data_IF_118132910610
#
_entry.id   IF_118132910610
#
_cell.length_a   1.000
_cell.length_b   1.000
_cell.length_c   1.000
_cell.angle_alpha   90.00
_cell.angle_beta   90.00
_cell.angle_gamma   90.00
#
_symmetry.space_group_name_H-M   'P 1'
#
loop_
_entity.id
_entity.type
_entity.pdbx_description
1 polymer ?
#
# COMPACT_ATOMS: atom_id res chain seq x y z
N UNK A 1 -32.35 -6.12 0.22
CA UNK A 1 -31.84 -7.74 0.99
C UNK A 1 -30.37 -7.29 0.16
N UNK A 2 -29.39 -8.20 1.09
CA UNK A 2 -28.15 -8.30 0.30
C UNK A 2 -28.06 -9.78 -0.67
N UNK A 3 -27.63 -9.39 -1.97
CA UNK A 3 -27.28 -10.81 -3.23
C UNK A 3 -26.96 -11.72 -2.01
N UNK A 4 -26.80 -12.89 -2.27
CA UNK A 4 -26.19 -14.03 -1.71
C UNK A 4 -25.15 -14.29 -2.59
N UNK A 5 -24.98 -14.20 -3.90
CA UNK A 5 -23.65 -13.77 -5.19
C UNK A 5 -24.44 -12.48 -5.82
N UNK A 6 -22.89 -12.49 -5.76
CA UNK A 6 -22.79 -11.47 -7.61
C UNK A 6 -21.83 -11.51 -8.42
N UNK A 7 -22.75 -10.84 -9.64
CA UNK A 7 -22.72 -11.36 -11.02
C UNK A 7 -21.76 -10.41 -12.05
N UNK A 8 -21.12 -9.33 -11.50
CA UNK A 8 -20.27 -8.33 -12.53
C UNK A 8 -19.59 -7.95 -11.38
N UNK A 9 -18.14 -7.84 -12.66
CA UNK A 9 -16.71 -7.65 -12.44
C UNK A 9 -16.59 -6.01 -12.60
N UNK A 10 -15.90 -5.20 -12.23
CA UNK A 10 -15.47 -4.01 -12.52
C UNK A 10 -14.40 -4.44 -13.27
N UNK A 11 -13.88 -3.56 -14.40
CA UNK A 11 -13.13 -2.92 -15.08
C UNK A 11 -11.55 -3.00 -14.26
N UNK A 12 -11.98 -2.18 -13.14
CA UNK A 12 -11.01 -1.85 -12.25
C UNK A 12 -11.07 -2.74 -11.03
N UNK A 13 -10.68 -3.41 -10.06
CA UNK A 13 -10.71 -4.26 -8.88
C UNK A 13 -9.38 -3.60 -7.91
N UNK A 14 -9.79 -3.80 -6.73
CA UNK A 14 -8.88 -3.40 -5.79
C UNK A 14 -9.35 -4.59 -5.06
N UNK A 15 -8.21 -5.31 -4.34
CA UNK A 15 -7.94 -6.54 -3.43
C UNK A 15 -7.56 -6.25 -2.28
N UNK A 16 -7.83 -6.65 -0.75
CA UNK A 16 -7.49 -6.74 0.16
C UNK A 16 -7.37 -7.76 0.79
N UNK A 17 -6.91 -8.33 2.27
CA UNK A 17 -6.99 -8.94 2.95
C UNK A 17 -7.54 -8.05 4.47
N UNK A 18 -8.65 -8.93 5.07
CA UNK A 18 -8.90 -8.28 6.60
C UNK A 18 -9.39 -9.91 7.62
N UNK A 19 -8.68 -9.23 8.75
CA UNK A 19 -9.11 -10.37 9.87
C UNK A 19 -10.69 -10.60 10.08
N UNK A 20 -11.25 -11.57 9.55
CA UNK A 20 -12.43 -12.13 9.98
C UNK A 20 -12.58 -12.83 11.08
N UNK A 21 -13.70 -13.37 11.65
CA UNK A 21 -14.11 -14.25 12.14
C UNK A 21 -15.08 -15.29 11.29
N UNK A 22 -14.46 -16.52 11.12
CA UNK A 22 -14.78 -17.37 10.11
C UNK A 22 -14.27 -18.94 10.64
N UNK A 23 -15.20 -20.24 10.34
CA UNK A 23 -14.98 -21.19 10.61
C UNK A 23 -13.98 -21.78 9.34
N UNK A 24 -13.53 -21.50 8.47
CA UNK A 24 -12.83 -21.70 7.34
C UNK A 24 -11.50 -20.94 7.32
N UNK A 25 -10.85 -19.98 8.07
CA UNK A 25 -9.70 -19.27 8.31
C UNK A 25 -9.78 -17.46 8.95
N UNK A 26 -8.59 -17.26 9.67
CA UNK A 26 -8.63 -16.07 10.32
C UNK A 26 -8.42 -14.86 9.64
N UNK A 27 -8.79 -14.70 7.72
CA UNK A 27 -8.81 -13.70 6.96
C UNK A 27 -9.93 -13.77 6.04
N UNK A 28 -10.68 -12.89 5.98
CA UNK A 28 -11.16 -13.07 4.77
C UNK A 28 -11.01 -11.83 3.61
N UNK A 29 -11.32 -11.86 2.15
CA UNK A 29 -10.50 -11.02 1.07
C UNK A 29 -11.75 -10.48 0.41
N UNK A 30 -11.32 -9.40 0.74
CA UNK A 30 -12.03 -7.87 0.16
C UNK A 30 -12.29 -7.80 -1.15
N UNK A 31 -13.03 -7.48 -2.04
CA UNK A 31 -12.60 -6.66 -3.40
C UNK A 31 -14.14 -5.80 -3.72
N UNK A 32 -12.99 -4.88 -4.29
CA UNK A 32 -13.59 -3.44 -3.75
C UNK A 32 -13.33 -2.61 -5.42
N UNK A 33 -14.76 -1.67 -5.58
CA UNK A 33 -13.85 -0.91 -6.94
C UNK A 33 -13.66 0.59 -6.74
N UNK A 34 -12.09 0.16 -6.63
CA UNK A 34 -11.41 1.96 -6.42
C UNK A 34 -11.65 3.15 -6.66
N UNK A 35 -12.68 2.97 -7.47
CA UNK A 35 -12.91 4.81 -8.74
C UNK A 35 -14.42 4.62 -8.05
N UNK A 36 -15.34 4.09 -7.71
CA UNK A 36 -16.42 4.55 -7.25
C UNK A 36 -16.55 4.30 -5.53
N UNK A 37 -15.46 3.37 -4.75
CA UNK A 37 -15.40 3.58 -3.44
C UNK A 37 -16.57 2.10 -2.98
N UNK A 38 -17.32 1.36 -3.91
CA UNK A 38 -18.29 0.24 -3.35
C UNK A 38 -17.21 -0.88 -3.38
N UNK A 39 -18.19 -1.84 -2.31
CA UNK A 39 -17.46 -3.12 -2.40
C UNK A 39 -18.33 -4.25 -3.16
N UNK A 40 -17.75 -4.42 -3.86
CA UNK A 40 -18.10 -5.57 -4.98
C UNK A 40 -18.39 -7.31 -4.24
N UNK A 41 -17.36 -7.20 -3.78
CA UNK A 41 -17.75 -8.68 -2.70
C UNK A 41 -16.69 -8.80 -1.91
N UNK A 42 -17.67 -9.89 -0.61
CA UNK A 42 -16.11 -9.97 0.38
C UNK A 42 -16.23 -11.28 0.38
N UNK A 43 -15.15 -12.37 0.35
CA UNK A 43 -14.84 -13.61 0.00
C UNK A 43 -14.44 -14.56 1.69
N UNK A 44 -15.00 -15.36 2.33
CA UNK A 44 -14.79 -15.78 3.77
C UNK A 44 -13.67 -16.25 3.88
N UNK A 45 -12.64 -16.66 3.10
CA UNK A 45 -11.41 -17.39 2.85
C UNK A 45 -10.46 -16.72 1.83
N UNK A 46 -9.06 -16.71 2.16
CA UNK A 46 -8.06 -15.93 1.22
C UNK A 46 -7.16 -17.39 0.68
N UNK A 47 -7.62 -18.89 0.48
CA UNK A 47 -6.96 -19.50 -0.01
C UNK A 47 -7.47 -19.81 -1.33
N UNK A 48 -5.97 -19.95 -2.21
CA UNK A 48 -5.82 -19.79 -3.59
C UNK A 48 -7.07 -20.89 -3.93
N UNK A 49 -7.59 -21.72 -3.26
CA UNK A 49 -8.81 -22.94 -4.29
C UNK A 49 -10.26 -22.10 -3.78
N UNK A 50 -9.90 -20.99 -3.23
CA UNK A 50 -11.44 -20.78 -2.84
C UNK A 50 -11.67 -19.96 -3.82
N UNK A 51 -10.09 -18.78 -4.13
CA UNK A 51 -10.49 -17.55 -4.98
C UNK A 51 -10.25 -17.91 -6.26
N UNK A 52 -9.83 -19.12 -6.59
CA UNK A 52 -9.94 -19.66 -7.69
C UNK A 52 -11.67 -19.64 -7.89
N UNK A 53 -12.04 -20.91 -6.95
CA UNK A 53 -13.35 -21.03 -7.75
C UNK A 53 -14.17 -20.10 -7.28
N UNK A 54 -14.09 -18.85 -6.15
CA UNK A 54 -14.98 -18.06 -6.84
C UNK A 54 -14.71 -16.89 -7.76
N UNK A 55 -13.57 -16.91 -8.38
CA UNK A 55 -13.79 -15.95 -9.49
C UNK A 55 -13.88 -16.60 -10.42
N UNK A 56 -13.74 -18.21 -10.99
CA UNK A 56 -14.31 -18.80 -12.11
C UNK A 56 -16.03 -18.94 -12.22
N UNK A 57 -16.53 -18.64 -11.26
CA UNK A 57 -18.10 -18.43 -11.23
C UNK A 57 -18.52 -17.41 -12.50
N UNK A 58 -17.68 -16.30 -12.70
CA UNK A 58 -17.68 -15.33 -14.03
C UNK A 58 -17.26 -15.50 -14.72
N UNK A 59 -18.20 -15.69 -16.29
CA UNK A 59 -17.63 -15.84 -17.28
C UNK A 59 -16.25 -15.24 -18.23
N UNK A 60 -15.57 -16.16 -18.91
CA UNK A 60 -14.12 -15.62 -18.98
C UNK A 60 -14.54 -14.34 -19.96
N UNK A 61 -15.19 -14.01 -20.66
CA UNK A 61 -15.63 -12.65 -20.93
C UNK A 61 -15.70 -11.48 -19.77
N UNK A 62 -15.85 -11.50 -19.19
CA UNK A 62 -16.25 -10.42 -17.90
C UNK A 62 -14.79 -10.43 -17.33
N UNK A 63 -14.20 -11.73 -16.85
CA UNK A 63 -12.74 -11.91 -16.21
C UNK A 63 -11.29 -11.14 -17.32
N UNK A 64 -11.93 -10.92 -18.59
CA UNK A 64 -11.21 -10.58 -19.56
C UNK A 64 -11.48 -8.91 -19.58
N UNK A 65 -12.57 -8.35 -19.23
CA UNK A 65 -12.68 -7.18 -19.15
C UNK A 65 -12.38 -6.32 -18.08
N UNK A 66 -11.50 -6.87 -16.92
CA UNK A 66 -11.18 -6.46 -16.02
C UNK A 66 -9.54 -5.96 -16.50
N UNK A 67 -9.38 -4.73 -16.54
CA UNK A 67 -8.03 -4.05 -16.55
C UNK A 67 -6.82 -3.79 -15.89
N UNK A 68 -7.33 -3.50 -14.83
CA UNK A 68 -6.33 -3.23 -13.74
C UNK A 68 -7.10 -3.96 -12.28
N UNK A 69 -6.03 -4.36 -11.87
CA UNK A 69 -6.00 -4.78 -10.23
C UNK A 69 -4.98 -4.05 -9.57
N UNK A 70 -5.57 -3.59 -8.44
CA UNK A 70 -4.62 -3.12 -7.22
C UNK A 70 -4.50 -3.41 -6.33
N UNK A 71 -3.50 -4.43 -6.11
CA UNK A 71 -3.55 -5.14 -5.02
C UNK A 71 -1.72 -4.56 -3.81
N UNK A 72 -1.83 -5.18 -2.51
CA UNK A 72 -0.61 -5.93 -1.89
C UNK A 72 0.41 -6.18 -2.44
N UNK A 73 1.56 -6.69 -2.23
CA UNK A 73 3.23 -7.14 -2.31
C UNK A 73 2.76 -8.53 -1.80
N UNK A 74 1.58 -9.27 -2.48
CA UNK A 74 1.30 -10.81 -2.14
C UNK A 74 1.74 -10.88 -3.41
N UNK A 75 3.01 -12.39 -3.59
CA UNK A 75 3.05 -13.31 -4.77
C UNK A 75 2.39 -14.02 -5.28
N UNK A 76 1.84 -14.56 -4.21
CA UNK A 76 0.80 -15.50 -3.82
C UNK A 76 -0.60 -15.62 -4.82
N UNK A 77 -1.55 -13.82 -4.11
CA UNK A 77 -2.33 -13.76 -5.37
C UNK A 77 -2.44 -12.72 -6.64
N UNK A 78 -0.49 -12.22 -6.74
CA UNK A 78 -0.48 -11.76 -8.01
C UNK A 78 -0.46 -13.46 -9.04
N UNK A 79 -0.05 -14.27 -8.37
CA UNK A 79 -0.20 -15.32 -9.58
C UNK A 79 -1.48 -15.81 -9.63
N UNK A 80 -2.44 -15.81 -8.71
CA UNK A 80 -3.69 -16.03 -8.97
C UNK A 80 -4.01 -14.87 -9.87
N UNK A 81 -4.39 -13.89 -9.71
CA UNK A 81 -4.99 -12.80 -10.78
C UNK A 81 -4.55 -12.76 -11.92
N UNK A 82 -3.10 -13.22 -12.28
CA UNK A 82 -2.26 -13.16 -14.03
C UNK A 82 -3.30 -14.43 -14.01
N UNK A 83 -3.36 -15.22 -13.71
CA UNK A 83 -3.75 -16.55 -13.71
C UNK A 83 -5.58 -16.58 -14.17
N UNK A 84 -6.28 -15.69 -13.64
CA UNK A 84 -7.66 -15.55 -13.60
C UNK A 84 -8.13 -14.45 -14.74
N UNK A 85 -7.38 -13.59 -14.79
CA UNK A 85 -7.43 -12.39 -14.97
C UNK A 85 -6.48 -12.00 -16.59
N UNK A 86 -6.69 -12.25 -17.65
CA UNK A 86 -5.43 -12.84 -18.65
C UNK A 86 -5.38 -11.10 -19.53
N UNK A 87 -6.24 -10.22 -19.22
CA UNK A 87 -5.99 -8.69 -19.47
C UNK A 87 -5.71 -7.48 -18.40
N UNK A 88 -5.70 -8.16 -17.22
CA UNK A 88 -5.51 -7.35 -16.19
C UNK A 88 -4.13 -7.09 -15.90
N UNK A 89 -3.82 -5.49 -15.72
CA UNK A 89 -2.42 -4.58 -15.53
C UNK A 89 -2.27 -4.82 -13.80
N UNK A 90 -1.53 -5.44 -12.75
CA UNK A 90 -1.61 -5.28 -11.89
C UNK A 90 -0.75 -3.87 -11.35
N UNK A 91 -1.33 -3.33 -9.78
CA UNK A 91 -0.99 -2.28 -9.48
C UNK A 91 -0.42 -1.94 -8.29
N UNK A 92 0.39 -1.90 -8.06
CA UNK A 92 0.87 -2.58 -6.68
C UNK A 92 0.40 -1.10 -5.53
N UNK A 93 -0.08 -1.48 -4.71
CA UNK A 93 -0.43 -0.47 -3.68
C UNK A 93 0.72 0.58 -2.84
N UNK A 94 0.91 1.52 -3.22
CA UNK A 94 2.25 2.53 -2.65
C UNK A 94 2.56 2.84 -1.31
N UNK A 95 1.13 2.37 -0.27
CA UNK A 95 1.51 1.84 1.79
C UNK A 95 2.49 0.74 1.10
N UNK A 96 2.29 -0.02 0.73
CA UNK A 96 2.99 -1.72 1.33
C UNK A 96 4.12 -1.93 0.73
N UNK A 97 4.89 -1.15 -0.38
CA UNK A 97 6.06 -1.26 -0.81
C UNK A 97 7.28 0.17 0.33
N UNK A 98 6.68 0.74 0.34
CA UNK A 98 6.76 2.27 0.99
C UNK A 98 7.18 1.43 2.66
N UNK A 99 6.63 1.06 3.08
CA UNK A 99 5.94 0.24 4.39
C UNK A 99 7.26 -0.96 4.28
N UNK A 100 7.48 -1.59 3.27
CA UNK A 100 8.28 -2.68 3.32
C UNK A 100 9.52 -1.65 3.53
N UNK A 101 10.28 -1.04 2.06
CA UNK A 101 11.57 0.10 2.34
C UNK A 101 11.66 0.65 3.62
N UNK A 102 10.57 1.16 4.22
CA UNK A 102 10.87 1.42 5.56
C UNK A 102 11.30 0.53 6.51
N UNK A 103 10.49 -0.21 6.60
CA UNK A 103 10.98 -1.62 7.11
C UNK A 103 12.56 -2.01 7.51
N UNK A 104 13.64 -1.83 6.57
CA UNK A 104 14.71 -1.86 6.27
C UNK A 104 15.34 -0.72 6.89
N UNK A 105 14.84 0.68 6.85
CA UNK A 105 15.09 1.48 7.51
C UNK A 105 15.20 1.37 9.51
N UNK A 106 14.01 1.28 9.64
CA UNK A 106 13.85 0.66 10.72
C UNK A 106 15.10 -0.16 11.54
N UNK A 107 14.98 -1.40 10.92
CA UNK A 107 15.87 -1.95 10.75
C UNK A 107 17.49 -1.68 11.24
N UNK A 108 17.70 -0.78 10.45
CA UNK A 108 19.19 -0.54 10.45
C UNK A 108 19.38 0.63 11.62
N UNK A 109 18.82 1.88 12.07
CA UNK A 109 18.28 2.30 13.40
C UNK A 109 18.34 1.53 14.57
N UNK A 110 17.13 0.41 14.34
CA UNK A 110 17.56 -0.27 16.01
C UNK A 110 19.26 -1.36 15.85
N UNK A 111 19.38 -1.51 14.80
CA UNK A 111 21.07 -2.10 14.84
C UNK A 111 22.05 -0.91 15.49
N UNK A 112 22.14 0.17 15.03
CA UNK A 112 22.92 1.34 15.12
C UNK A 112 22.68 1.47 16.41
N UNK A 113 21.31 1.80 16.78
CA UNK A 113 20.80 1.92 18.48
C UNK A 113 21.73 0.81 19.47
N UNK A 114 21.21 -0.43 19.10
CA UNK A 114 21.73 -1.62 19.68
C UNK A 114 23.44 -1.26 20.22
N UNK A 115 24.25 -1.01 18.97
CA UNK A 115 25.90 -0.83 19.06
C UNK A 115 26.11 0.14 19.73
N UNK A 116 25.44 1.26 19.90
CA UNK A 116 25.88 3.00 20.90
C UNK A 116 26.51 2.49 21.95
N UNK A 117 27.40 3.39 22.05
CA UNK A 117 27.64 3.22 23.70
C UNK A 117 27.01 4.13 24.56
N UNK A 118 26.79 5.26 23.84
CA UNK A 118 25.54 6.63 24.52
C UNK A 118 24.45 5.84 24.69
N UNK A 119 23.81 5.47 25.73
CA UNK A 119 22.63 5.16 25.88
C UNK A 119 21.55 6.06 25.67
N UNK A 120 21.76 7.34 25.92
CA UNK A 120 20.77 8.67 25.78
C UNK A 120 20.55 8.89 24.50
N UNK A 121 21.51 9.07 24.11
CA UNK A 121 21.50 8.79 22.22
C UNK A 121 20.92 8.55 21.60
N UNK A 122 21.02 7.03 21.96
CA UNK A 122 20.00 5.58 21.60
C UNK A 122 18.78 5.60 21.69
N UNK A 123 18.41 5.74 23.01
CA UNK A 123 17.06 6.37 23.33
C UNK A 123 16.08 7.38 22.88
N UNK A 124 17.03 8.83 22.26
CA UNK A 124 16.19 9.62 21.82
C UNK A 124 16.30 9.17 20.03
N UNK A 125 17.29 8.11 19.63
CA UNK A 125 16.98 7.49 18.08
C UNK A 125 16.32 6.98 18.08
N UNK A 126 15.67 6.37 18.80
CA UNK A 126 14.60 5.53 18.98
C UNK A 126 13.37 5.73 19.16
N UNK A 127 12.89 7.09 20.14
CA UNK A 127 12.02 7.87 20.53
C UNK A 127 11.67 8.04 19.03
N UNK A 128 12.18 9.06 18.25
CA UNK A 128 12.42 10.06 17.48
C UNK A 128 12.21 9.16 16.05
N UNK A 129 11.80 8.11 15.96
CA UNK A 129 11.33 7.64 14.56
C UNK A 129 10.34 8.17 13.23
N UNK A 130 9.47 8.63 14.13
CA UNK A 130 8.59 9.49 13.24
C UNK A 130 9.39 10.88 12.59
N UNK A 131 10.36 11.40 12.91
CA UNK A 131 11.22 12.18 12.11
C UNK A 131 12.07 11.51 10.94
N UNK A 132 12.60 10.49 11.58
CA UNK A 132 13.44 9.88 10.19
C UNK A 132 12.10 9.08 9.07
N UNK A 133 11.11 8.80 9.27
CA UNK A 133 9.98 8.34 8.27
C UNK A 133 9.24 9.58 7.17
N UNK A 134 9.14 10.95 7.93
CA UNK A 134 9.16 11.68 6.69
C UNK A 134 9.72 12.33 5.56
N UNK A 135 9.30 12.85 4.82
CA UNK A 135 10.02 13.37 3.53
C UNK A 135 11.16 14.26 3.86
N UNK A 136 12.54 14.42 3.96
CA UNK A 136 13.56 15.57 4.71
C UNK A 136 13.05 16.94 3.84
N UNK A 137 12.43 17.24 3.05
CA UNK A 137 11.63 18.81 2.53
C UNK A 137 10.54 19.08 3.12
N UNK A 138 9.96 17.92 3.84
CA UNK A 138 8.60 18.42 4.69
C UNK A 138 8.62 18.23 6.88
N UNK A 139 10.58 18.07 6.84
CA UNK A 139 10.71 18.10 7.57
C UNK A 139 10.50 19.73 8.46
N UNK A 140 10.12 20.24 9.78
CA UNK A 140 9.93 21.64 10.22
C UNK A 140 11.05 22.20 10.62
N UNK A 141 11.78 23.15 10.45
CA UNK A 141 12.50 23.60 10.41
C UNK A 141 12.63 25.13 11.53
N UNK A 142 10.98 25.30 11.85
CA UNK A 142 10.70 26.18 12.43
C UNK A 142 10.40 26.23 14.14
N UNK A 143 9.96 25.11 14.14
CA UNK A 143 8.92 25.04 15.64
C UNK A 143 10.52 24.17 16.47
N UNK A 144 10.55 24.63 17.47
CA UNK A 144 11.66 24.36 18.65
C UNK A 144 10.82 23.65 19.62
N UNK A 145 11.54 22.05 19.80
CA UNK A 145 11.19 21.11 20.86
C UNK A 145 12.47 21.18 21.74
N UNK A 146 12.35 20.65 23.08
CA UNK A 146 13.61 20.42 24.09
C UNK A 146 13.86 18.71 24.36
N UNK A 147 14.52 18.13 23.57
CA UNK A 147 15.24 16.86 23.89
C UNK A 147 15.41 16.18 25.35
N UNK A 148 14.91 15.89 25.78
CA UNK A 148 14.96 15.54 27.18
C UNK A 148 16.03 14.45 27.24
N UNK A 149 16.55 13.89 26.47
CA UNK A 149 17.32 12.43 26.19
C UNK A 149 18.74 13.15 25.99
N UNK A 150 18.95 14.44 24.89
CA UNK A 150 19.81 14.98 24.95
C UNK A 150 20.17 16.20 25.46
N UNK A 151 19.28 16.78 26.11
CA UNK A 151 19.25 18.13 27.34
C UNK A 151 19.75 19.23 26.38
N UNK A 152 19.40 19.08 24.91
CA UNK A 152 18.98 20.15 24.15
C UNK A 152 17.42 20.91 23.70
N UNK A 153 17.45 22.20 22.68
CA UNK A 153 16.88 22.06 22.18
C UNK A 153 16.60 21.65 20.18
N UNK A 154 16.08 21.45 19.66
CA UNK A 154 16.15 20.94 18.28
C UNK A 154 14.74 21.52 17.67
N UNK A 155 15.23 21.76 16.08
CA UNK A 155 14.03 21.68 15.30
C UNK A 155 13.98 20.09 14.72
N UNK A 156 12.85 19.91 14.20
CA UNK A 156 12.74 18.51 13.78
C UNK A 156 14.12 18.36 12.06
N UNK A 157 14.54 19.63 12.02
CA UNK A 157 15.75 19.19 11.13
C UNK A 157 16.89 19.25 11.42
N UNK A 158 17.13 20.15 12.38
CA UNK A 158 18.61 20.63 13.35
C UNK A 158 18.76 18.93 14.11
N UNK A 159 17.73 18.37 13.96
CA UNK A 159 17.88 16.90 15.16
C UNK A 159 18.14 16.29 13.99
N UNK A 160 17.61 15.89 12.76
CA UNK A 160 18.06 15.29 12.11
C UNK A 160 19.28 15.19 11.38
N UNK A 161 19.89 16.51 11.44
CA UNK A 161 21.61 17.04 10.76
C UNK A 161 22.09 16.80 12.21
N UNK A 162 22.05 16.86 13.29
CA UNK A 162 22.74 16.64 14.59
C UNK A 162 22.95 15.25 14.81
N UNK A 163 22.03 14.01 14.41
CA UNK A 163 22.33 12.87 14.81
C UNK A 163 23.04 12.08 13.53
N UNK A 164 23.05 12.91 12.42
CA UNK A 164 23.59 12.40 11.29
C UNK A 164 25.42 12.86 11.26
N UNK A 165 25.50 13.90 11.66
CA UNK A 165 26.79 14.43 12.12
C UNK A 165 27.59 13.31 12.80
N UNK A 166 26.97 12.48 13.57
CA UNK A 166 27.97 11.62 14.43
C UNK A 166 28.46 10.59 13.62
N UNK A 167 29.59 10.46 14.24
CA UNK A 167 30.31 8.93 13.29
C UNK A 167 29.59 7.62 13.72
N UNK A 168 29.00 7.48 14.62
CA UNK A 168 28.23 6.00 15.10
C UNK A 168 27.25 6.16 14.41
N UNK A 169 26.59 7.29 13.48
CA UNK A 169 25.51 7.01 13.16
C UNK A 169 26.07 6.77 10.98
N UNK A 170 26.44 6.87 10.88
CA UNK A 170 27.11 7.11 9.17
C UNK A 170 26.51 5.82 8.66
N UNK A 171 26.47 4.61 9.02
CA UNK A 171 25.68 3.76 8.02
C UNK A 171 24.48 3.85 8.14
N UNK A 172 23.62 3.99 9.33
CA UNK A 172 22.22 5.07 9.21
C UNK A 172 21.84 5.69 8.10
N UNK A 173 22.99 6.75 8.24
CA UNK A 173 22.67 7.41 7.47
C UNK A 173 22.65 7.32 5.95
N UNK A 174 23.31 6.57 5.87
CA UNK A 174 23.30 5.63 3.72
C UNK A 174 21.84 4.67 3.65
N UNK A 175 21.35 4.46 5.36
CA UNK A 175 20.47 3.65 5.12
C UNK A 175 19.07 4.82 4.84
N UNK A 176 19.40 5.86 5.45
CA UNK A 176 18.45 6.82 5.25
C UNK A 176 18.37 7.59 4.32
N UNK A 177 19.44 7.87 3.97
CA UNK A 177 19.65 8.18 1.79
C UNK A 177 18.90 7.55 0.91
N UNK A 178 18.85 6.29 1.26
CA UNK A 178 18.25 5.10 0.14
C UNK A 178 16.57 5.55 0.46
N UNK A 179 15.95 5.53 1.62
CA UNK A 179 14.89 5.47 1.70
C UNK A 179 14.13 7.29 1.25
N UNK A 180 14.86 8.14 1.52
CA UNK A 180 14.58 9.41 1.00
C UNK A 180 14.74 9.65 -0.28
N UNK A 181 15.67 8.80 -1.19
CA UNK A 181 15.69 9.09 -2.59
C UNK A 181 14.05 7.92 -2.74
N UNK A 182 14.08 7.22 -2.14
CA UNK A 182 12.89 6.70 -2.71
C UNK A 182 11.64 7.76 -2.59
N UNK A 183 11.33 8.54 -1.27
CA UNK A 183 10.49 9.38 -1.13
C UNK A 183 10.47 10.48 -1.93
N UNK A 184 11.57 10.96 -2.58
CA UNK A 184 11.51 11.66 -3.15
C UNK A 184 10.95 11.76 -5.12
N UNK A 185 11.26 10.60 -5.21
CA UNK A 185 10.99 9.65 -6.55
C UNK A 185 9.08 10.04 -6.65
N UNK A 186 8.89 9.45 -4.97
CA UNK A 186 7.06 9.66 -4.83
C UNK A 186 6.51 11.19 -4.48
N UNK A 187 7.31 11.98 -4.34
CA UNK A 187 6.99 12.97 -3.89
C UNK A 187 7.12 14.19 -5.56
N UNK A 188 7.91 14.01 -6.11
CA UNK A 188 8.34 15.01 -7.13
C UNK A 188 6.73 14.49 -8.48
N UNK A 189 6.66 15.38 -9.11
CA UNK A 189 5.95 15.15 -10.58
C UNK A 189 6.96 15.26 -11.49
N UNK A 190 6.63 14.57 -12.41
CA UNK A 190 7.40 14.76 -14.04
C UNK A 190 8.03 14.04 -13.82
N UNK A 191 8.84 13.05 -13.03
CA UNK A 191 9.93 12.88 -13.67
C UNK A 191 10.04 11.15 -14.01
N UNK A 192 11.11 10.87 -15.37
CA UNK A 192 10.73 9.46 -15.49
C UNK A 192 10.99 8.34 -14.15
N UNK A 193 9.85 7.95 -13.98
CA UNK A 193 10.14 7.14 -13.05
C UNK A 193 10.49 5.86 -13.31
N UNK A 194 10.69 5.53 -14.22
CA UNK A 194 11.51 4.12 -15.18
C UNK A 194 12.68 4.53 -14.95
N UNK A 195 13.54 5.70 -15.19
CA UNK A 195 14.99 5.56 -15.07
C UNK A 195 15.13 5.79 -13.48
N UNK A 196 14.62 6.64 -12.53
CA UNK A 196 14.58 6.95 -11.20
C UNK A 196 14.67 5.74 -10.18
N UNK A 197 13.63 4.82 -10.82
CA UNK A 197 13.60 3.37 -10.04
C UNK A 197 14.58 2.56 -10.48
N UNK A 198 15.10 2.75 -11.84
CA UNK A 198 16.14 1.93 -11.97
C UNK A 198 17.66 2.28 -11.21
N UNK A 199 17.72 3.72 -11.40
CA UNK A 199 18.84 4.32 -10.72
C UNK A 199 18.86 3.79 -8.97
N UNK A 200 17.56 3.92 -8.59
CA UNK A 200 17.40 3.69 -7.09
C UNK A 200 18.26 2.18 -6.60
N UNK A 201 17.30 1.18 -7.52
CA UNK A 201 17.61 -0.18 -7.40
C UNK A 201 19.12 0.01 -7.75
N UNK A 202 19.63 0.15 -8.82
CA UNK A 202 21.13 0.16 -8.98
C UNK A 202 22.01 0.57 -7.97
N UNK A 203 21.86 1.62 -7.20
CA UNK A 203 22.38 2.38 -6.22
C UNK A 203 22.77 1.00 -5.00
N UNK A 204 21.37 0.74 -4.47
CA UNK A 204 20.98 -0.58 -3.31
C UNK A 204 22.33 -1.62 -3.83
N UNK A 205 22.01 -2.09 -5.03
CA UNK A 205 23.14 -2.89 -5.99
C UNK A 205 24.52 -3.02 -6.05
N UNK A 206 25.12 -0.96 -6.16
CA UNK A 206 26.31 -1.52 -6.46
C UNK A 206 26.89 -0.80 -4.60
N UNK A 207 26.07 -0.34 -3.69
CA UNK A 207 26.67 -0.51 -2.23
C UNK A 207 26.53 -1.82 -1.70
N UNK A 208 26.04 -3.07 -2.32
CA UNK A 208 25.91 -4.04 -1.88
C UNK A 208 25.01 -4.04 -0.11
N UNK A 209 24.31 -2.49 0.00
CA UNK A 209 23.42 -2.81 1.15
C UNK A 209 23.22 -3.81 1.91
N UNK A 210 23.51 -4.55 2.97
CA UNK A 210 22.93 -5.50 3.51
C UNK A 210 21.07 -5.21 3.72
N UNK A 211 21.18 -4.37 4.08
CA UNK A 211 19.55 -4.21 4.45
C UNK A 211 18.47 -4.21 3.88
N UNK A 212 18.99 -3.26 2.35
CA UNK A 212 18.17 -2.92 1.65
C UNK A 212 18.10 -4.38 0.03
N UNK A 213 19.10 -5.23 0.08
CA UNK A 213 19.63 -6.08 -1.09
C UNK A 213 18.39 -6.75 -0.83
N UNK A 214 18.06 -7.54 -0.07
CA UNK A 214 16.93 -9.07 -0.20
C UNK A 214 15.65 -7.96 -1.30
N UNK A 215 15.42 -6.74 -0.73
CA UNK A 215 14.01 -6.01 -0.71
C UNK A 215 14.58 -5.56 -1.99
N UNK A 216 15.09 -5.30 -2.33
CA UNK A 216 15.69 -4.45 -3.95
C UNK A 216 15.42 -5.67 -4.95
N UNK A 217 16.33 -6.79 -4.87
CA UNK A 217 15.73 -8.06 -5.89
C UNK A 217 14.65 -8.54 -5.66
N UNK A 218 13.72 -8.39 -4.66
CA UNK A 218 12.37 -8.42 -4.17
C UNK A 218 11.78 -7.45 -6.15
N UNK A 219 12.14 -6.45 -5.15
CA UNK A 219 11.42 -5.73 -5.58
C UNK A 219 11.16 -5.35 -7.34
N UNK A 220 12.42 -5.25 -7.76
CA UNK A 220 13.14 -5.59 -9.44
C UNK A 220 12.78 -6.69 -9.74
N UNK A 221 12.84 -7.75 -9.51
CA UNK A 221 12.13 -9.11 -10.09
C UNK A 221 10.63 -9.41 -10.23
N UNK A 222 9.91 -8.98 -8.94
CA UNK A 222 8.47 -9.63 -9.22
C UNK A 222 7.69 -8.31 -9.10
N UNK A 223 8.07 -6.89 -8.84
CA UNK A 223 7.24 -5.65 -8.76
C UNK A 223 7.65 -4.50 -9.66
N UNK A 224 8.56 -4.16 -10.06
CA UNK A 224 9.19 -3.25 -11.01
C UNK A 224 7.99 -2.57 -11.48
N UNK A 225 7.42 -3.45 -12.48
CA UNK A 225 6.41 -2.72 -13.33
C UNK A 225 5.32 -2.57 -12.57
N UNK A 226 4.73 -3.22 -11.45
CA UNK A 226 3.63 -2.80 -10.57
C UNK A 226 3.91 -1.94 -9.85
N UNK A 227 4.87 -1.20 -9.36
CA UNK A 227 5.40 -0.30 -8.57
C UNK A 227 5.22 0.93 -9.75
N UNK A 228 6.06 0.72 -10.96
CA UNK A 228 5.66 1.51 -12.42
C UNK A 228 4.28 2.58 -12.76
N UNK A 229 3.53 1.39 -12.57
CA UNK A 229 2.28 1.70 -12.92
C UNK A 229 1.85 2.24 -11.65
N UNK A 230 2.11 1.92 -10.85
CA UNK A 230 1.48 2.94 -9.48
C UNK A 230 1.63 4.18 -9.57
N UNK A 231 2.90 4.47 -10.07
CA UNK A 231 3.37 6.07 -10.34
C UNK A 231 2.88 6.46 -11.67
N UNK A 232 2.47 6.08 -12.86
CA UNK A 232 2.22 6.38 -13.98
C UNK A 232 0.90 6.19 -14.21
N UNK A 233 0.02 5.14 -13.72
CA UNK A 233 -1.44 5.44 -14.07
C UNK A 233 -2.57 6.19 -13.37
N UNK A 234 -3.10 7.13 -13.97
CA UNK A 234 -4.30 7.43 -13.56
C UNK A 234 -5.51 7.05 -14.60
N UNK A 235 -6.44 7.07 -13.06
CA UNK A 235 -7.91 7.12 -13.30
C UNK A 235 -8.50 8.76 -13.56
N UNK A 236 -9.26 8.90 -14.97
CA UNK A 236 -10.46 10.04 -15.30
C UNK A 236 -11.10 9.57 -14.94
N UNK A 237 -11.55 10.51 -14.04
CA UNK A 237 -13.41 10.43 -13.68
C UNK A 237 -13.57 12.08 -13.79
N UNK A 238 -14.92 12.24 -14.16
CA UNK A 238 -16.05 13.37 -14.08
C UNK A 238 -16.66 13.73 -12.82
N UNK A 239 -16.33 15.14 -12.58
CA UNK A 239 -17.26 14.98 -11.35
C UNK A 239 -17.92 16.77 -11.36
N UNK A 240 -19.29 17.17 -11.28
CA UNK A 240 -19.75 18.62 -11.72
C UNK A 240 -19.04 18.92 -12.86
N UNK A 241 -19.30 17.80 -14.14
CA UNK A 241 -18.67 18.59 -15.53
C UNK A 241 -17.46 18.63 -15.88
N UNK A 242 -16.65 18.83 -14.68
CA UNK A 242 -14.74 18.70 -15.01
C UNK A 242 -14.41 17.40 -14.93
N UNK A 243 -13.42 17.10 -15.55
CA UNK A 243 -12.28 15.67 -15.43
C UNK A 243 -11.37 16.04 -14.36
N UNK A 244 -11.17 15.16 -13.88
CA UNK A 244 -10.37 15.06 -12.72
C UNK A 244 -9.47 13.43 -12.86
N UNK A 245 -8.02 13.46 -12.23
CA UNK A 245 -7.35 12.31 -12.56
C UNK A 245 -6.80 11.93 -11.01
N UNK A 246 -7.30 10.81 -10.87
CA UNK A 246 -6.46 10.08 -9.27
C UNK A 246 -5.18 8.93 -9.52
N UNK A 247 -4.96 8.69 -9.07
CA UNK A 247 -3.93 7.75 -8.85
C UNK A 247 -4.76 6.41 -8.39
N UNK A 248 -4.08 5.11 -8.78
CA UNK A 248 -4.57 3.67 -8.49
C UNK A 248 -3.94 3.79 -6.80
N UNK A 249 -4.42 3.08 -5.80
CA UNK A 249 -3.89 3.06 -4.66
C UNK A 249 -5.00 2.19 -3.74
N UNK A 250 -4.64 1.73 -2.84
CA UNK A 250 -5.67 0.90 -1.80
C UNK A 250 -6.27 1.91 -0.39
N UNK A 251 -5.58 3.37 -0.56
CA UNK A 251 -6.15 4.14 0.95
C UNK A 251 -7.87 4.00 1.12
N UNK A 252 -8.67 3.30 0.07
CA UNK A 252 -10.00 3.60 -0.05
C UNK A 252 -10.23 2.25 0.29
N UNK A 253 -9.69 1.17 0.18
CA UNK A 253 -9.87 -0.15 0.73
C UNK A 253 -9.33 -0.10 1.97
N UNK A 254 -8.29 0.57 2.74
CA UNK A 254 -7.88 0.35 3.86
C UNK A 254 -8.71 1.65 4.80
N UNK A 255 -9.07 2.04 4.46
CA UNK A 255 -10.60 2.96 4.70
C UNK A 255 -11.79 2.16 5.40
N UNK A 256 -11.92 1.14 4.02
CA UNK A 256 -12.69 0.72 4.15
C UNK A 256 -12.67 -0.34 5.21
N UNK A 257 -11.27 -1.16 5.62
CA UNK A 257 -11.09 -1.94 6.09
C UNK A 257 -11.29 -1.93 7.90
N UNK A 258 -10.77 -0.15 8.00
CA UNK A 258 -11.32 -0.07 9.24
C UNK A 258 -12.52 0.51 9.53
N UNK A 259 -13.26 0.66 8.72
CA UNK A 259 -14.65 0.69 8.95
C UNK A 259 -15.64 -0.79 9.28
N UNK A 260 -14.66 -2.03 9.05
CA UNK A 260 -14.91 -3.14 8.84
C UNK A 260 -14.58 -3.90 10.31
N UNK A 261 -13.67 -3.31 10.91
CA UNK A 261 -13.13 -3.42 12.35
C UNK A 261 -14.09 -2.88 13.02
N UNK A 262 -14.29 -1.24 12.81
CA UNK A 262 -15.56 -1.14 13.86
C UNK A 262 -17.22 -1.63 14.04
N UNK A 263 -17.53 -2.07 12.65
CA UNK A 263 -18.66 -3.08 12.67
C UNK A 263 -18.51 -4.10 13.71
N UNK A 264 -17.31 -4.72 13.56
CA UNK A 264 -17.15 -5.67 13.76
C UNK A 264 -17.15 -5.78 15.56
N UNK A 265 -16.08 -4.62 16.17
CA UNK A 265 -16.36 -4.59 17.40
C UNK A 265 -17.53 -4.00 18.01
N UNK A 266 -18.61 -3.29 17.11
CA UNK A 266 -19.85 -2.86 17.97
C UNK A 266 -20.99 -3.68 18.01
N UNK A 267 -20.64 -4.90 16.86
CA UNK A 267 -21.48 -5.96 17.09
C UNK A 267 -20.88 -7.42 18.06
N UNK A 268 -20.05 -6.72 18.98
CA UNK A 268 -19.47 -7.94 20.20
C UNK A 268 -19.14 -9.45 19.48
N UNK A 269 -18.94 -9.09 18.00
CA UNK A 269 -18.35 -10.27 16.94
C UNK A 269 -19.47 -10.71 16.36
N UNK A 270 -18.94 -11.99 15.45
CA UNK A 270 -20.54 -12.36 14.74
C UNK A 270 -20.02 -14.16 15.10
N UNK A 271 -21.01 -14.76 14.84
CA UNK A 271 -21.02 -16.37 14.88
C UNK A 271 -20.91 -16.77 13.37
N UNK A 272 -21.59 -16.24 12.56
CA UNK A 272 -21.47 -16.57 11.35
C UNK A 272 -21.09 -15.43 10.14
N UNK A 273 -19.88 -15.90 9.25
CA UNK A 273 -19.82 -15.33 8.52
C UNK A 273 -20.27 -14.32 7.40
N UNK A 274 -21.11 -15.18 6.79
CA UNK A 274 -22.35 -14.76 5.90
C UNK A 274 -23.25 -13.80 6.84
N UNK A 275 -23.27 -13.39 7.99
CA UNK A 275 -23.90 -12.28 9.04
C UNK A 275 -22.70 -11.07 8.81
N UNK A 276 -21.60 -10.93 9.01
CA UNK A 276 -21.05 -10.42 8.69
C UNK A 276 -20.29 -9.84 7.41
N UNK A 277 -20.78 -10.75 6.27
CA UNK A 277 -21.08 -10.13 5.31
C UNK A 277 -21.56 -9.44 4.72
N UNK A 278 -23.20 -9.47 5.24
CA UNK A 278 -24.28 -8.87 4.88
C UNK A 278 -24.17 -7.31 5.83
N UNK A 279 -23.88 -7.55 6.67
CA UNK A 279 -23.74 -6.33 7.48
C UNK A 279 -22.71 -4.93 6.86
N UNK A 280 -21.50 -5.37 6.60
CA UNK A 280 -20.55 -4.83 6.01
C UNK A 280 -20.89 -4.72 4.89
N UNK A 281 -21.66 -4.98 3.90
CA UNK A 281 -22.02 -4.62 2.83
C UNK A 281 -23.14 -3.77 2.58
N UNK A 282 -24.20 -4.03 3.86
CA UNK A 282 -25.22 -2.79 3.93
C UNK A 282 -24.47 -1.81 4.27
N UNK A 283 -23.45 -1.66 5.24
CA UNK A 283 -22.87 -0.49 5.77
C UNK A 283 -22.41 0.16 4.73
N UNK A 284 -21.27 -0.06 4.41
CA UNK A 284 -20.55 0.42 3.09
C UNK A 284 -21.16 0.57 1.40
N UNK A 285 -22.41 -0.24 1.56
CA UNK A 285 -23.03 -0.20 0.37
C UNK A 285 -22.34 -0.99 -0.46
N UNK A 286 -23.15 -1.30 -1.71
CA UNK A 286 -22.51 -2.20 -2.73
C UNK A 286 -22.80 -1.96 -4.44
N UNK A 287 -21.98 -2.32 -5.50
CA UNK A 287 -22.10 -2.04 -6.54
C UNK A 287 -23.23 -2.66 -7.03
N UNK A 288 -24.45 -3.03 -6.99
CA UNK A 288 -25.22 -2.84 -7.43
C UNK A 288 -26.10 -2.81 -8.59
N UNK A 289 -26.00 -1.26 -9.01
CA UNK A 289 -26.35 -0.61 -9.89
C UNK A 289 -25.35 0.01 -10.76
N UNK A 290 -24.91 -0.97 -11.53
CA UNK A 290 -24.00 -0.41 -12.92
C UNK A 290 -24.87 -0.93 -13.99
N UNK A 291 -25.59 -0.32 -14.16
CA UNK A 291 -25.92 0.27 -15.36
C UNK A 291 -25.06 -0.35 -16.70
N UNK A 292 -25.10 -1.14 -17.23
CA UNK A 292 -24.26 -0.91 -18.84
C UNK A 292 -23.76 0.17 -19.45
N UNK A 293 -24.48 1.85 -18.46
CA UNK A 293 -23.53 2.89 -19.01
C UNK A 293 -22.61 3.78 -18.11
N UNK A 294 -22.46 2.98 -16.96
CA UNK A 294 -20.81 3.42 -16.62
C UNK A 294 -20.32 2.75 -16.85
N UNK A 295 -20.04 1.16 -17.59
CA UNK A 295 -18.76 0.33 -17.99
C UNK A 295 -18.21 1.14 -19.25
N UNK A 296 -19.37 2.58 -20.27
CA UNK A 296 -19.07 2.93 -21.55
C UNK A 296 -18.10 4.34 -20.83
N UNK A 297 -17.74 4.67 -19.69
CA UNK A 297 -16.94 5.72 -19.09
C UNK A 297 -15.19 5.28 -19.03
N UNK A 298 -14.89 5.36 -20.15
CA UNK A 298 -13.80 4.68 -20.45
C UNK A 298 -12.63 4.83 -19.51
N UNK A 299 -11.84 4.01 -19.01
CA UNK A 299 -10.64 4.45 -18.76
C UNK A 299 -10.08 5.02 -19.71
N UNK A 300 -9.39 6.11 -19.97
CA UNK A 300 -8.29 6.44 -20.18
C UNK A 300 -6.99 6.58 -19.72
N UNK A 301 -6.37 5.75 -19.87
CA UNK A 301 -5.10 5.82 -19.02
C UNK A 301 -3.96 6.35 -20.02
N UNK A 302 -3.47 7.18 -19.31
CA UNK A 302 -3.15 8.39 -19.77
C UNK A 302 -1.48 7.64 -19.36
N UNK A 303 -0.60 8.01 -20.48
CA UNK A 303 0.77 7.46 -20.34
C UNK A 303 1.48 8.32 -20.13
#
# INVERSE_FOLDING_TARGET
SVPHRFYHLSSVISIDEFKATSDKGTYAFNIVNPLTGKTIDIIEDRKAANLRSYFLRFPFKQRKNVKIIVMDLSGAFRSIMHALFPNAQIIADKFHYVRLVRSNLVQSRLDTCNQMINKSLAKSIKRQLHLFDKYEEELDDKNVWYCHHLKKYFTCKSYIEYIFELEETQEFYENYKIYQSLLKILHKPHLDYKKELNNWLDYIFNTENKYYMTTAKNLRKNWFMPILRSLTYRAKYKRNGKYYYTSFNNGFIESMNNVIKLVKRNAHGFRYFDNLRKRIILHLGYSYTFTFRECKKGIAISR
#
